data_IF_735904414006
#
_entry.id   IF_735904414006
#
_cell.length_a   1.000
_cell.length_b   1.000
_cell.length_c   1.000
_cell.angle_alpha   90.00
_cell.angle_beta   90.00
_cell.angle_gamma   90.00
#
_symmetry.space_group_name_H-M   'P 1'
#
loop_
_entity.id
_entity.type
_entity.pdbx_description
1 polymer ?
#
# COMPACT_ATOMS: atom_id res chain seq x y z
N UNK A 1 6.26 22.57 1.13
CA UNK A 1 6.06 20.49 1.51
C UNK A 1 7.20 19.58 1.32
N UNK A 2 8.37 19.76 0.74
CA UNK A 2 9.91 19.40 0.87
C UNK A 2 10.45 18.48 2.37
N UNK A 3 10.22 20.16 3.07
CA UNK A 3 10.54 20.22 4.62
C UNK A 3 9.71 19.48 5.49
N UNK A 4 8.57 19.59 5.18
CA UNK A 4 7.73 18.97 5.80
C UNK A 4 7.73 17.11 5.63
N UNK A 5 7.81 17.09 4.33
CA UNK A 5 8.64 15.22 4.20
C UNK A 5 9.48 14.69 4.46
N UNK A 6 10.65 15.69 4.90
CA UNK A 6 11.90 15.90 5.50
C UNK A 6 11.83 15.74 6.98
N UNK A 7 10.71 16.08 7.77
CA UNK A 7 10.67 16.58 9.25
C UNK A 7 10.46 15.52 9.14
N UNK A 8 8.83 14.71 8.37
CA UNK A 8 8.03 13.45 8.47
C UNK A 8 8.29 12.64 8.65
N UNK A 9 9.69 11.80 7.47
CA UNK A 9 10.88 11.14 7.46
C UNK A 9 12.12 11.11 8.57
N UNK A 10 12.33 11.77 9.47
CA UNK A 10 13.41 12.20 10.48
C UNK A 10 12.68 11.81 11.57
N UNK A 11 11.00 11.81 11.68
CA UNK A 11 10.57 12.11 13.19
C UNK A 11 10.04 10.22 13.19
N UNK A 12 9.55 9.64 11.81
CA UNK A 12 8.84 8.22 11.74
C UNK A 12 10.74 7.38 11.96
N UNK A 13 11.81 7.59 11.36
CA UNK A 13 13.09 6.73 11.43
C UNK A 13 13.20 7.21 12.81
N UNK A 14 13.40 8.22 13.92
CA UNK A 14 13.59 8.09 15.17
C UNK A 14 12.85 7.64 15.47
N UNK A 15 11.49 7.02 15.32
CA UNK A 15 10.60 6.35 16.37
C UNK A 15 10.77 4.75 16.09
N UNK A 16 11.67 4.59 15.50
CA UNK A 16 11.96 2.64 14.96
C UNK A 16 10.49 2.22 14.92
N UNK A 17 9.68 2.67 14.56
CA UNK A 17 8.11 1.82 14.17
C UNK A 17 7.86 1.35 12.47
N UNK A 18 9.24 1.71 11.68
CA UNK A 18 9.36 1.18 10.71
C UNK A 18 9.78 -0.34 10.95
N UNK A 19 11.17 -0.27 11.71
CA UNK A 19 11.38 -1.51 11.52
C UNK A 19 11.09 -2.84 11.60
N UNK A 20 9.86 -2.76 12.31
CA UNK A 20 9.01 -4.39 12.19
C UNK A 20 8.56 -4.60 10.51
N UNK A 21 7.67 -3.95 10.27
CA UNK A 21 7.32 -4.33 9.08
C UNK A 21 8.54 -3.73 7.73
N UNK A 22 9.41 -3.39 7.93
CA UNK A 22 10.63 -3.29 7.00
C UNK A 22 11.49 -4.66 6.98
N UNK A 23 11.75 -5.24 8.05
CA UNK A 23 12.23 -5.88 8.21
C UNK A 23 11.69 -6.89 7.98
N UNK A 24 10.21 -7.48 8.59
CA UNK A 24 9.37 -8.34 7.78
C UNK A 24 9.24 -8.45 6.46
N UNK A 25 9.18 -7.53 5.75
CA UNK A 25 9.18 -7.24 4.05
C UNK A 25 10.27 -8.03 3.40
N UNK A 26 11.54 -7.84 4.22
CA UNK A 26 13.30 -8.16 3.88
C UNK A 26 12.97 -9.62 4.01
N UNK A 27 12.96 -10.16 5.35
CA UNK A 27 12.84 -11.38 5.26
C UNK A 27 11.76 -12.35 4.30
N UNK A 28 10.40 -12.02 4.25
CA UNK A 28 9.90 -12.40 3.67
C UNK A 28 10.57 -12.61 1.83
N UNK A 29 11.32 -11.41 1.31
CA UNK A 29 11.66 -11.22 0.16
C UNK A 29 12.66 -12.66 -0.24
N UNK A 30 13.64 -12.06 0.70
CA UNK A 30 14.65 -13.12 1.27
C UNK A 30 14.09 -14.77 0.71
N UNK A 31 13.81 -14.69 1.79
CA UNK A 31 13.00 -16.09 1.73
C UNK A 31 12.15 -16.98 0.30
N UNK A 32 11.40 -15.87 0.02
CA UNK A 32 10.46 -16.43 -0.99
C UNK A 32 11.58 -16.24 -2.71
N UNK A 33 12.92 -15.63 -2.60
CA UNK A 33 13.88 -15.76 -3.96
C UNK A 33 15.10 -16.67 -3.21
N UNK A 34 14.89 -18.04 -2.29
CA UNK A 34 15.64 -19.18 -1.92
C UNK A 34 15.25 -20.18 -3.10
N UNK A 35 14.11 -20.18 -3.32
CA UNK A 35 13.85 -21.40 -4.08
C UNK A 35 14.06 -20.95 -5.53
N UNK A 36 14.51 -22.44 -6.36
CA UNK A 36 14.63 -21.80 -7.53
C UNK A 36 13.54 -23.07 -8.63
N UNK A 37 13.39 -23.30 -9.74
CA UNK A 37 13.27 -21.61 -10.63
C UNK A 37 12.57 -20.85 -9.81
N UNK A 38 12.51 -19.27 -10.25
CA UNK A 38 11.85 -18.58 -9.94
C UNK A 38 10.91 -17.66 -11.20
N UNK A 39 9.73 -18.42 -11.54
CA UNK A 39 9.04 -17.85 -12.47
C UNK A 39 9.27 -16.21 -12.09
N UNK A 40 9.13 -15.14 -13.18
CA UNK A 40 9.35 -13.70 -13.43
C UNK A 40 8.15 -13.11 -12.61
N UNK A 41 7.05 -13.34 -13.12
CA UNK A 41 5.82 -12.49 -13.04
C UNK A 41 5.33 -12.98 -12.35
N UNK A 42 5.52 -14.19 -11.82
CA UNK A 42 4.70 -15.35 -10.48
C UNK A 42 5.38 -14.45 -9.14
N UNK A 43 6.26 -14.52 -9.13
CA UNK A 43 7.62 -14.09 -7.67
C UNK A 43 7.36 -12.44 -7.75
N UNK A 44 6.67 -11.81 -8.64
CA UNK A 44 6.46 -10.33 -8.67
C UNK A 44 5.20 -10.26 -8.35
N UNK A 45 3.92 -10.90 -8.29
CA UNK A 45 2.80 -11.01 -7.52
C UNK A 45 3.12 -11.45 -6.69
N UNK A 46 3.55 -12.51 -5.97
CA UNK A 46 3.93 -12.45 -4.40
C UNK A 46 4.88 -11.50 -3.98
N UNK A 47 5.57 -11.01 -4.47
CA UNK A 47 6.36 -9.40 -3.88
C UNK A 47 5.55 -8.24 -3.96
N UNK A 48 4.76 -8.28 -4.89
CA UNK A 48 3.58 -7.15 -5.05
C UNK A 48 2.26 -7.40 -3.86
N UNK A 49 2.25 -8.24 -3.04
CA UNK A 49 1.10 -9.03 -2.25
C UNK A 49 2.01 -8.38 -0.69
N UNK A 50 3.17 -8.87 -0.98
CA UNK A 50 3.63 -8.43 0.31
C UNK A 50 3.84 -7.17 0.65
N UNK A 51 4.21 -6.44 -0.51
CA UNK A 51 4.64 -5.25 -0.50
C UNK A 51 3.17 -4.37 -0.02
N UNK A 52 1.92 -4.69 -0.49
CA UNK A 52 0.62 -4.81 -0.15
C UNK A 52 0.44 -4.38 1.55
N UNK A 53 0.85 -6.01 1.60
CA UNK A 53 0.82 -5.87 3.31
C UNK A 53 1.92 -5.19 4.24
N UNK A 54 2.98 -4.57 3.79
CA UNK A 54 3.79 -4.08 4.29
C UNK A 54 3.53 -2.09 4.19
N UNK A 55 2.90 -2.03 2.86
CA UNK A 55 2.70 -0.74 2.94
C UNK A 55 1.25 -0.12 3.62
N UNK A 56 0.45 -1.15 3.89
CA UNK A 56 -0.75 -0.94 5.18
C UNK A 56 -0.49 -0.90 6.35
N UNK A 57 0.96 -1.73 6.35
CA UNK A 57 1.32 -2.17 7.94
C UNK A 57 1.87 -0.61 8.50
N UNK A 58 3.08 -0.05 6.92
CA UNK A 58 3.91 0.96 7.32
C UNK A 58 2.94 1.96 7.67
N UNK A 59 1.63 2.19 6.71
CA UNK A 59 1.07 3.04 7.08
C UNK A 59 0.39 2.97 8.22
N UNK A 60 -0.16 2.26 8.67
CA UNK A 60 -1.06 2.68 10.11
C UNK A 60 0.04 2.88 11.23
N UNK A 61 1.64 2.28 11.28
CA UNK A 61 2.31 2.64 11.60
C UNK A 61 3.03 3.84 11.80
N UNK A 62 2.73 4.68 10.42
CA UNK A 62 3.35 5.58 9.99
C UNK A 62 2.43 6.69 10.73
N UNK A 63 0.95 7.02 10.52
CA UNK A 63 -0.03 7.59 10.86
C UNK A 63 -0.28 7.76 12.08
N UNK A 64 0.43 7.04 13.13
CA UNK A 64 0.25 6.53 14.70
C UNK A 64 1.76 7.16 14.85
N UNK A 65 3.04 7.36 14.35
CA UNK A 65 3.82 7.41 15.79
C UNK A 65 4.14 8.53 16.11
N UNK A 66 3.40 9.88 15.22
CA UNK A 66 3.35 11.37 16.36
C UNK A 66 2.65 11.18 17.59
N UNK A 67 2.93 12.38 18.44
CA UNK A 67 2.47 12.18 20.05
C UNK A 67 1.09 12.95 18.95
N UNK A 68 -0.26 13.35 20.28
CA UNK A 68 -1.48 14.23 19.38
C UNK A 68 -1.04 15.74 19.87
N UNK A 69 -0.10 15.90 20.88
CA UNK A 69 0.79 17.02 21.14
C UNK A 69 1.62 17.86 19.70
N UNK A 70 2.49 16.56 19.39
CA UNK A 70 3.45 17.48 18.76
C UNK A 70 2.64 17.26 17.15
N UNK A 71 1.73 16.26 17.03
CA UNK A 71 0.71 16.61 15.71
C UNK A 71 -0.09 17.99 15.75
N UNK A 72 -0.38 18.37 16.67
CA UNK A 72 -1.04 19.42 17.05
C UNK A 72 0.15 21.37 16.54
N UNK A 73 0.79 20.87 17.39
CA UNK A 73 2.08 21.91 17.30
C UNK A 73 2.19 22.28 15.93
N UNK A 74 2.77 21.18 15.28
CA UNK A 74 3.01 20.68 13.92
C UNK A 74 1.78 21.67 12.41
N UNK A 75 0.53 21.03 13.39
CA UNK A 75 -0.51 21.56 12.66
C UNK A 75 -0.99 23.12 12.26
N UNK A 76 -0.51 23.66 13.88
CA UNK A 76 -0.91 25.05 14.44
C UNK A 76 -0.03 25.73 13.36
N UNK A 77 1.38 25.41 13.15
CA UNK A 77 2.57 25.84 12.12
C UNK A 77 2.36 25.98 11.00
N UNK A 78 1.92 24.93 10.74
CA UNK A 78 1.57 25.02 9.14
C UNK A 78 0.11 25.73 8.80
N UNK A 79 -0.82 26.20 10.33
CA UNK A 79 -1.71 26.42 9.84
C UNK A 79 -2.83 26.08 9.04
N UNK A 80 -2.71 24.07 8.58
CA UNK A 80 -3.39 23.92 7.79
C UNK A 80 -3.11 22.08 8.23
N UNK A 81 -4.53 21.72 8.95
CA UNK A 81 -4.96 20.23 8.88
C UNK A 81 -4.46 19.28 7.49
N UNK A 82 -4.95 20.60 6.44
CA UNK A 82 -5.04 19.79 5.29
C UNK A 82 -3.40 19.35 4.54
N UNK A 83 -2.68 20.63 4.72
CA UNK A 83 -1.63 20.53 4.40
C UNK A 83 -0.36 19.44 5.55
N UNK A 84 -1.02 19.30 6.20
CA UNK A 84 0.07 18.33 7.28
C UNK A 84 -0.29 17.02 7.01
N UNK A 85 -1.76 16.18 6.43
CA UNK A 85 -2.31 15.26 5.55
C UNK A 85 -1.75 15.30 4.92
N UNK A 86 -1.44 15.98 3.75
CA UNK A 86 -1.37 15.74 2.19
C UNK A 86 0.33 15.43 2.55
N UNK A 87 0.83 16.47 3.46
CA UNK A 87 2.62 15.88 3.66
C UNK A 87 2.69 14.54 4.12
N UNK A 88 1.78 13.99 4.99
CA UNK A 88 2.05 12.81 5.27
C UNK A 88 1.72 11.88 4.50
N UNK A 89 0.63 11.80 3.43
CA UNK A 89 0.32 11.21 2.53
C UNK A 89 1.50 10.70 1.42
N UNK A 90 2.14 12.13 1.08
CA UNK A 90 3.23 11.94 -0.29
C UNK A 90 4.54 11.68 0.48
N UNK A 91 5.01 11.69 2.00
CA UNK A 91 5.63 11.05 2.64
C UNK A 91 5.38 9.11 2.47
N UNK A 92 4.20 8.98 2.87
CA UNK A 92 3.87 7.56 2.39
C UNK A 92 4.02 6.69 1.03
N UNK A 93 3.43 7.73 -0.19
CA UNK A 93 3.75 7.77 -1.70
C UNK A 93 5.57 7.14 -1.91
N UNK A 94 6.11 8.38 -0.87
CA UNK A 94 7.63 8.13 -1.28
C UNK A 94 8.03 6.75 -1.03
N UNK A 95 7.54 6.46 0.44
CA UNK A 95 7.84 5.07 0.87
C UNK A 95 7.71 3.95 -0.26
N UNK A 96 6.35 4.27 -0.32
CA UNK A 96 6.26 3.04 -1.25
C UNK A 96 6.93 2.85 -2.93
N UNK A 97 6.89 4.18 -2.97
CA UNK A 97 7.91 4.15 -4.54
C UNK A 97 9.30 3.54 -4.17
N UNK A 98 9.89 3.71 -2.81
CA UNK A 98 11.09 3.50 -2.61
C UNK A 98 11.21 2.12 -2.62
N UNK A 99 10.54 1.39 -1.88
CA UNK A 99 10.32 -0.24 -1.53
C UNK A 99 9.51 -0.81 -2.70
N UNK A 100 9.01 -0.56 -3.70
CA UNK A 100 8.35 -1.03 -4.52
C UNK A 100 9.66 -1.13 -5.99
N UNK A 101 10.67 -0.06 -6.10
CA UNK A 101 11.61 0.07 -6.49
C UNK A 101 12.84 -0.93 -6.00
N UNK A 102 12.84 -1.51 -4.87
CA UNK A 102 13.52 -2.21 -4.05
C UNK A 102 13.57 -3.61 -4.64
N UNK A 103 11.75 -4.02 -4.42
CA UNK A 103 11.37 -5.26 -4.83
C UNK A 103 11.30 -5.31 -6.34
N UNK A 104 11.35 -4.66 -6.69
CA UNK A 104 11.79 -5.17 -8.30
C UNK A 104 12.71 -5.25 -8.47
N UNK A 105 13.87 -3.84 -8.55
CA UNK A 105 14.54 -4.28 -8.47
C UNK A 105 16.35 -5.14 -8.06
N UNK A 106 15.92 -6.06 -6.77
CA UNK A 106 16.46 -6.82 -5.88
C UNK A 106 17.01 -8.01 -6.45
N UNK A 107 15.95 -8.54 -7.16
CA UNK A 107 15.60 -9.83 -7.86
C UNK A 107 16.77 -9.88 -9.01
N UNK A 108 16.45 -8.80 -9.88
CA UNK A 108 17.45 -8.18 -10.78
C UNK A 108 18.68 -8.08 -10.84
N UNK A 109 18.86 -7.51 -9.90
CA UNK A 109 20.37 -6.94 -9.97
C UNK A 109 21.18 -8.29 -9.21
N UNK A 110 20.32 -9.38 -8.61
CA UNK A 110 20.67 -11.06 -7.82
C UNK A 110 21.14 -11.93 -8.76
N UNK A 111 20.26 -11.56 -10.07
CA UNK A 111 20.42 -12.81 -10.94
C UNK A 111 19.20 -13.91 -10.43
N UNK A 112 17.83 -13.56 -10.09
CA UNK A 112 17.27 -14.46 -9.17
C UNK A 112 16.02 -15.02 -9.88
N UNK A 113 16.46 -14.83 -11.30
CA UNK A 113 15.18 -15.31 -12.33
C UNK A 113 15.89 -16.40 -13.12
N UNK A 114 15.20 -17.35 -13.91
CA UNK A 114 15.96 -18.38 -15.41
C UNK A 114 15.98 -17.53 -16.35
N UNK A 115 15.35 -16.90 -16.37
CA UNK A 115 15.66 -16.12 -18.20
C UNK A 115 15.49 -14.33 -17.76
N UNK A 116 15.56 -13.90 -18.57
CA UNK A 116 15.94 -12.20 -19.09
C UNK A 116 14.29 -11.79 -18.62
N UNK A 117 14.02 -10.48 -17.97
CA UNK A 117 12.85 -9.99 -17.34
C UNK A 117 11.86 -9.45 -18.88
N UNK A 118 13.02 -8.49 -19.78
CA UNK A 118 12.04 -7.66 -20.71
C UNK A 118 11.56 -6.30 -20.21
N UNK A 119 11.75 -5.47 -20.60
CA UNK A 119 11.09 -4.40 -20.57
C UNK A 119 9.64 -4.13 -20.20
N UNK A 120 8.73 -4.97 -20.82
CA UNK A 120 7.29 -5.24 -20.69
C UNK A 120 6.86 -6.02 -19.12
N UNK A 121 7.45 -6.88 -18.96
CA UNK A 121 7.41 -7.72 -17.71
C UNK A 121 7.88 -6.71 -16.43
N UNK A 122 8.79 -5.86 -16.75
CA UNK A 122 9.65 -5.12 -15.88
C UNK A 122 8.69 -3.44 -15.38
N UNK A 123 7.91 -3.41 -16.50
CA UNK A 123 7.02 -2.73 -16.28
C UNK A 123 5.58 -2.55 -15.85
N UNK A 124 5.24 -3.77 -15.91
CA UNK A 124 4.27 -4.64 -15.40
C UNK A 124 4.60 -4.85 -14.01
N UNK A 125 5.96 -5.01 -13.37
CA UNK A 125 6.12 -5.44 -11.80
C UNK A 125 5.86 -3.66 -11.22
N UNK A 126 6.56 -2.88 -11.76
CA UNK A 126 6.76 -2.12 -11.48
C UNK A 126 5.43 -1.27 -11.38
N UNK A 127 4.45 -1.35 -12.26
CA UNK A 127 2.80 -0.81 -11.94
C UNK A 127 2.19 -1.27 -10.76
N UNK A 128 2.22 -2.65 -11.08
CA UNK A 128 1.88 -3.78 -10.00
C UNK A 128 2.00 -3.19 -8.37
N UNK A 129 3.85 -3.37 -8.24
CA UNK A 129 3.74 -3.03 -7.10
C UNK A 129 3.77 -2.02 -6.14
N UNK A 130 3.55 -0.31 -7.35
CA UNK A 130 3.00 0.56 -6.87
C UNK A 130 1.54 0.65 -6.77
N UNK A 131 1.03 0.07 -7.50
CA UNK A 131 -0.57 0.05 -7.43
C UNK A 131 -1.09 -0.62 -6.12
N UNK A 132 -0.14 -1.46 -5.62
CA UNK A 132 -0.32 -2.94 -4.67
C UNK A 132 -0.49 -2.15 -3.31
N UNK A 133 0.76 -1.08 -3.39
CA UNK A 133 1.24 -0.49 -2.30
C UNK A 133 0.48 0.76 -1.78
N UNK A 134 0.05 1.51 -2.78
CA UNK A 134 -0.86 2.57 -3.10
C UNK A 134 -2.22 1.96 -2.30
N UNK A 135 -2.84 0.92 -2.48
CA UNK A 135 -4.05 0.48 -2.22
C UNK A 135 -3.65 0.17 -0.80
N UNK A 136 -2.39 -0.64 -0.36
CA UNK A 136 -1.92 -0.93 1.12
C UNK A 136 -1.54 0.59 1.86
N UNK A 137 -1.37 1.47 1.77
CA UNK A 137 -1.26 2.69 2.12
C UNK A 137 -2.54 3.63 2.25
N UNK A 138 -3.89 3.10 1.33
CA UNK A 138 -4.85 4.14 1.03
C UNK A 138 -6.10 3.72 2.27
N UNK A 139 -5.91 2.31 2.54
CA UNK A 139 -6.73 1.40 3.21
C UNK A 139 -6.16 2.22 5.18
N UNK A 140 -5.12 2.16 5.25
CA UNK A 140 -4.37 2.22 6.78
C UNK A 140 -4.76 3.91 7.21
N UNK A 141 -4.73 4.99 5.67
CA UNK A 141 -5.26 6.50 6.02
C UNK A 141 -6.69 6.42 6.88
N UNK A 142 -7.75 5.44 7.37
CA UNK A 142 -8.53 5.78 7.84
C UNK A 142 -8.82 4.54 9.08
N UNK A 143 -7.69 3.95 9.56
CA UNK A 143 -7.12 3.34 10.93
C UNK A 143 -6.24 3.53 11.80
N UNK A 144 -5.72 4.90 11.61
CA UNK A 144 -5.46 5.74 12.21
C UNK A 144 -5.68 6.08 13.61
N UNK A 145 -5.68 6.56 14.60
CA UNK A 145 -5.73 6.73 15.97
C UNK A 145 -7.04 7.26 15.96
N UNK A 146 -7.14 8.68 15.46
CA UNK A 146 -8.20 9.74 14.89
C UNK A 146 -9.33 9.40 14.51
N UNK A 147 -9.19 7.96 13.83
CA UNK A 147 -10.73 7.40 13.36
C UNK A 147 -11.20 6.16 13.90
N UNK A 148 -9.87 5.29 14.42
CA UNK A 148 -10.33 4.09 15.07
C UNK A 148 -9.22 4.13 16.33
N UNK A 149 -10.28 4.62 17.45
CA UNK A 149 -9.68 5.01 18.80
C UNK A 149 -8.38 4.02 19.80
N UNK A 150 -9.40 2.12 19.51
CA UNK A 150 -8.31 1.31 20.20
C UNK A 150 -7.53 0.93 18.99
N UNK A 151 -6.12 0.59 19.37
CA UNK A 151 -5.22 0.23 17.99
C UNK A 151 -5.64 -1.46 18.24
N UNK A 152 -5.91 -2.10 19.03
CA UNK A 152 -6.15 -3.39 18.62
C UNK A 152 -7.40 -3.73 17.33
N UNK A 153 -8.35 -2.83 17.57
CA UNK A 153 -9.24 -2.56 16.43
C UNK A 153 -9.12 -2.39 15.19
N UNK A 154 -8.11 -1.42 15.38
CA UNK A 154 -7.64 -0.85 14.07
C UNK A 154 -6.82 -1.66 12.99
N UNK A 155 -6.22 -2.68 13.92
CA UNK A 155 -5.10 -3.95 13.55
C UNK A 155 -5.73 -5.04 12.98
N UNK A 156 -7.33 -5.43 13.42
CA UNK A 156 -7.71 -6.46 13.55
C UNK A 156 -8.84 -5.83 12.05
N UNK A 157 -9.00 -4.80 12.20
CA UNK A 157 -10.01 -4.14 10.75
C UNK A 157 -8.92 -4.27 9.58
N UNK A 158 -7.43 -4.14 9.82
CA UNK A 158 -5.98 -3.79 8.83
C UNK A 158 -6.31 -5.33 8.55
N UNK A 159 -5.97 -6.18 9.36
CA UNK A 159 -5.87 -7.61 8.66
C UNK A 159 -7.39 -8.25 7.95
N UNK A 160 -8.60 -8.05 8.60
CA UNK A 160 -9.68 -8.28 7.97
C UNK A 160 -9.79 -8.00 6.61
N UNK A 161 -9.49 -6.72 6.07
CA UNK A 161 -9.46 -5.81 5.24
C UNK A 161 -8.53 -6.77 4.48
N UNK A 162 -7.27 -6.84 4.64
CA UNK A 162 -6.44 -7.58 3.82
C UNK A 162 -6.57 -8.94 3.92
N UNK A 163 -7.44 -9.48 4.44
CA UNK A 163 -8.14 -10.66 4.43
C UNK A 163 -8.60 -11.13 2.59
N UNK A 164 -9.80 -10.44 2.90
CA UNK A 164 -10.78 -9.93 2.03
C UNK A 164 -10.49 -9.95 0.57
N UNK A 165 -9.53 -8.79 0.16
CA UNK A 165 -9.06 -7.85 -0.64
C UNK A 165 -7.99 -8.78 -1.70
N UNK A 166 -7.16 -9.76 -0.99
CA UNK A 166 -6.44 -11.50 -0.97
C UNK A 166 -7.49 -12.41 -1.81
N UNK A 167 -8.00 -12.45 -0.73
CA UNK A 167 -9.62 -13.54 -1.53
C UNK A 167 -10.64 -13.39 -1.96
N UNK A 168 -10.62 -11.86 -2.78
CA UNK A 168 -11.84 -10.91 -3.41
C UNK A 168 -12.03 -11.75 -4.40
N UNK A 169 -11.40 -12.06 -5.16
CA UNK A 169 -11.74 -12.67 -6.64
C UNK A 169 -12.83 -13.59 -6.59
N UNK A 170 -12.57 -14.87 -5.25
CA UNK A 170 -13.18 -15.74 -4.98
C UNK A 170 -14.07 -15.66 -4.28
N UNK A 171 -14.74 -14.87 -3.47
CA UNK A 171 -15.29 -14.08 -2.72
C UNK A 171 -16.11 -13.40 -3.37
N UNK A 172 -15.63 -12.91 -4.36
CA UNK A 172 -16.80 -12.32 -5.51
C UNK A 172 -17.96 -13.46 -6.30
N UNK A 173 -16.87 -14.53 -6.41
CA UNK A 173 -17.91 -15.68 -7.12
C UNK A 173 -18.87 -16.18 -6.63
N UNK A 174 -18.74 -16.18 -5.31
CA UNK A 174 -20.30 -16.32 -4.03
C UNK A 174 -20.86 -15.93 -3.62
N UNK A 175 -20.96 -14.10 -4.49
CA UNK A 175 -22.25 -13.36 -4.01
C UNK A 175 -23.09 -13.92 -5.27
N UNK A 176 -24.22 -13.80 -4.73
CA UNK A 176 -25.30 -13.58 -5.26
C UNK A 176 -25.52 -12.05 -6.68
N UNK A 177 -26.12 -12.33 -7.68
CA UNK A 177 -26.32 -11.49 -8.33
C UNK A 177 -26.90 -10.11 -8.01
N UNK A 178 -27.63 -9.73 -7.31
CA UNK A 178 -27.56 -8.38 -6.41
C UNK A 178 -26.90 -8.17 -5.87
N UNK A 179 -25.68 -8.71 -5.34
CA UNK A 179 -24.53 -7.97 -4.78
C UNK A 179 -23.25 -7.68 -5.27
N UNK A 180 -23.20 -8.42 -6.74
CA UNK A 180 -22.28 -7.77 -7.82
C UNK A 180 -21.47 -6.26 -7.20
N UNK A 181 -22.90 -5.30 -7.57
CA UNK A 181 -21.28 -4.03 -7.30
C UNK A 181 -21.02 -3.68 -6.16
N UNK A 182 -21.26 -4.77 -4.99
CA UNK A 182 -20.05 -4.78 -3.51
C UNK A 182 -18.94 -5.18 -3.63
N UNK A 183 -18.55 -5.87 -5.10
CA UNK A 183 -17.03 -6.17 -5.67
C UNK A 183 -16.46 -4.79 -5.40
N UNK A 184 -17.13 -3.45 -5.94
CA UNK A 184 -16.66 -2.42 -6.14
C UNK A 184 -16.03 -1.87 -4.91
N UNK A 185 -16.13 -2.24 -3.72
CA UNK A 185 -15.67 -1.78 -2.10
C UNK A 185 -14.34 -2.48 -1.76
N UNK A 186 -14.41 -3.70 -1.87
CA UNK A 186 -13.40 -4.42 -1.95
C UNK A 186 -12.10 -4.11 -2.76
N UNK A 187 -10.94 -4.10 -1.74
CA UNK A 187 -9.50 -3.45 -2.71
C UNK A 187 -9.18 -4.39 -3.54
N UNK A 188 -8.49 -4.01 -4.73
CA UNK A 188 -8.69 -4.89 -5.94
C UNK A 188 -6.88 -5.49 -6.07
N UNK A 189 -6.40 -6.29 -5.02
CA UNK A 189 -5.10 -6.83 -4.72
C UNK A 189 -6.11 -7.90 -5.46
N UNK A 190 -6.71 -8.94 -5.00
CA UNK A 190 -6.40 -10.34 -5.98
C UNK A 190 -6.47 -10.18 -7.49
N UNK A 191 -7.26 -9.02 -7.72
CA UNK A 191 -7.15 -8.71 -9.24
C UNK A 191 -5.79 -8.37 -9.49
N UNK A 192 -5.32 -7.68 -9.09
CA UNK A 192 -3.75 -6.99 -9.79
C UNK A 192 -2.69 -8.55 -9.45
N UNK A 193 -2.86 -9.17 -8.42
CA UNK A 193 -2.18 -10.52 -8.32
C UNK A 193 -2.59 -11.31 -9.78
N UNK A 194 -3.66 -11.49 -9.50
CA UNK A 194 -3.79 -12.20 -10.91
C UNK A 194 -3.66 -11.74 -12.05
N UNK A 195 -3.89 -10.52 -12.45
CA UNK A 195 -3.16 -9.79 -13.92
C UNK A 195 -1.76 -9.74 -13.98
N UNK A 196 -0.86 -9.95 -12.43
CA UNK A 196 0.46 -10.03 -12.69
C UNK A 196 0.61 -11.27 -13.15
N UNK A 197 0.29 -12.36 -12.08
CA UNK A 197 0.40 -14.09 -12.40
C UNK A 197 0.05 -14.29 -13.36
N UNK A 198 -1.02 -13.91 -14.45
CA UNK A 198 -1.44 -14.26 -15.85
C UNK A 198 -0.89 -13.30 -17.26
N UNK A 199 0.14 -12.22 -16.50
CA UNK A 199 0.63 -11.05 -17.77
C UNK A 199 0.87 -11.58 -19.28
N UNK A 200 1.37 -12.53 -19.58
CA UNK A 200 1.54 -13.35 -20.97
C UNK A 200 0.29 -13.37 -21.73
N UNK A 201 -0.22 -14.00 -20.57
CA UNK A 201 -1.32 -14.64 -21.33
C UNK A 201 -3.08 -13.63 -21.45
N UNK A 202 -2.65 -12.48 -21.01
CA UNK A 202 -3.93 -11.52 -20.70
C UNK A 202 -3.86 -10.40 -21.79
N UNK A 203 -4.72 -10.21 -22.57
CA UNK A 203 -4.44 -8.95 -23.62
C UNK A 203 -4.31 -7.59 -22.46
N UNK A 204 -3.45 -6.87 -23.62
CA UNK A 204 -2.59 -5.99 -22.85
C UNK A 204 -4.05 -4.35 -22.59
N UNK A 205 -5.39 -4.54 -22.64
CA UNK A 205 -6.60 -3.63 -22.10
C UNK A 205 -7.27 -4.35 -20.97
N UNK A 206 -7.06 -5.61 -20.52
CA UNK A 206 -7.27 -6.08 -19.79
C UNK A 206 -6.55 -6.00 -18.36
N UNK A 207 -4.86 -5.50 -18.80
CA UNK A 207 -3.89 -5.05 -17.56
C UNK A 207 -4.06 -4.13 -17.26
N UNK A 208 -4.23 -2.77 -18.23
CA UNK A 208 -4.33 -1.38 -18.48
C UNK A 208 -5.84 -1.11 -17.27
N UNK A 209 -6.69 -1.80 -17.56
CA UNK A 209 -7.81 -1.84 -16.74
C UNK A 209 -8.10 -2.46 -15.80
N UNK A 210 -7.12 -2.99 -14.98
CA UNK A 210 -6.80 -3.51 -13.92
C UNK A 210 -6.00 -3.03 -12.88
N UNK A 211 -5.13 -2.10 -13.47
CA UNK A 211 -4.19 -1.22 -12.88
C UNK A 211 -5.29 0.02 -12.72
N UNK A 212 -5.68 0.44 -13.58
CA UNK A 212 -6.54 1.79 -13.61
C UNK A 212 -7.27 1.67 -12.82
N UNK A 213 -8.19 0.82 -12.46
CA UNK A 213 -8.90 0.35 -11.35
C UNK A 213 -8.17 0.29 -10.00
N UNK A 214 -7.16 -0.23 -9.94
CA UNK A 214 -6.19 0.06 -8.48
C UNK A 214 -6.01 1.24 -8.40
N UNK A 215 -5.47 1.94 -9.50
CA UNK A 215 -5.12 3.51 -9.10
C UNK A 215 -6.27 4.48 -8.58
N UNK A 216 -7.59 4.23 -9.32
CA UNK A 216 -8.47 5.00 -9.31
C UNK A 216 -9.15 4.45 -7.93
N UNK A 217 -8.88 3.44 -7.35
CA UNK A 217 -9.83 3.43 -6.08
C UNK A 217 -8.22 4.00 -4.82
N UNK A 218 -7.57 3.40 -5.12
CA UNK A 218 -6.16 4.46 -4.30
C UNK A 218 -6.07 5.66 -4.20
N UNK A 219 -6.95 6.58 -5.21
CA UNK A 219 -6.89 7.70 -5.52
C UNK A 219 -8.34 7.96 -4.76
N UNK A 220 -9.30 7.39 -4.81
CA UNK A 220 -10.82 8.05 -4.24
C UNK A 220 -10.51 7.74 -2.89
N UNK A 221 -9.78 6.92 -2.18
CA UNK A 221 -9.68 6.41 -1.06
C UNK A 221 -9.01 7.85 -0.05
N UNK A 222 -7.85 8.14 -0.83
CA UNK A 222 -7.08 9.11 -0.35
C UNK A 222 -7.47 10.52 -0.59
N UNK A 223 -8.23 10.90 -1.78
CA UNK A 223 -9.35 12.16 -1.62
C UNK A 223 -10.47 12.33 -0.78
N UNK A 224 -10.91 11.16 -0.49
CA UNK A 224 -11.91 11.20 0.19
C UNK A 224 -11.33 11.02 2.00
N UNK A 225 -10.07 10.56 2.33
CA UNK A 225 -9.41 11.28 3.41
C UNK A 225 -9.08 12.48 3.83
N UNK A 226 -8.54 13.24 2.36
CA UNK A 226 -7.74 14.33 2.51
C UNK A 226 -8.95 15.91 2.87
N UNK A 227 -10.31 15.45 1.96
CA UNK A 227 -11.52 16.03 1.99
C UNK A 227 -11.62 16.31 3.68
N UNK A 228 -11.98 14.76 4.26
CA UNK A 228 -12.73 14.66 5.67
C UNK A 228 -11.39 15.15 6.79
N UNK A 229 -10.47 14.61 6.41
CA UNK A 229 -9.38 15.03 7.60
C UNK A 229 -9.19 16.97 7.22
N UNK A 230 -9.45 17.22 6.43
CA UNK A 230 -9.41 18.78 6.16
C UNK A 230 -10.77 19.35 7.49
N UNK A 231 -11.65 18.96 7.55
CA UNK A 231 -13.01 19.13 8.85
C UNK A 231 -12.73 18.78 9.66
N UNK A 232 -11.41 17.95 10.17
CA UNK A 232 -11.66 17.08 11.77
C UNK A 232 -11.10 18.41 12.44
N UNK A 233 -11.65 18.05 13.96
CA UNK A 233 -11.43 19.41 14.73
C UNK A 233 -10.24 18.44 15.73
N UNK A 234 -8.60 18.42 15.53
CA UNK A 234 -7.99 18.22 16.31
C UNK A 234 -7.41 18.59 17.90
N UNK A 235 -8.29 19.69 18.11
CA UNK A 235 -8.34 19.81 19.62
C UNK A 235 -9.40 19.13 20.41
N UNK A 236 -9.89 17.91 19.89
CA UNK A 236 -10.89 17.01 20.77
C UNK A 236 -10.14 15.61 20.57
N UNK A 237 -9.09 15.58 19.78
CA UNK A 237 -8.71 13.95 19.59
C UNK A 237 -7.12 13.74 21.09
#
# INVERSE_FOLDING_TARGET
MMALIGYMLRSYTRSQRYFAPFAALVIAVMMLYTYKPNPIMNSYAATAVILFVGCAWIGLSFLNHEHAVQRQVVIVHLRSARLYCTGGLLTLVLLTLLLAAALVLYPLATRKFAEPVGSYRLLLAFGGHIAMGLVGISISLFLQASWVRKSSYAVGLMLGIMIISIGGTKITGLLPEALVPLRLLIPPVSAVMDALMNADSLAGGVLLTTFAHAFLYAALLAGLYLHRSGRMDYGKI
#
